data_IF_137022431697
#
_entry.id   IF_137022431697
#
_cell.length_a   1.000
_cell.length_b   1.000
_cell.length_c   1.000
_cell.angle_alpha   90.00
_cell.angle_beta   90.00
_cell.angle_gamma   90.00
#
_symmetry.space_group_name_H-M   'P 1'
#
loop_
_entity.id
_entity.type
_entity.pdbx_description
1 polymer ?
#
# COMPACT_ATOMS: atom_id res chain seq x y z
N UNK A 1 41.47 7.78 -8.78
CA UNK A 1 41.05 8.11 -7.18
C UNK A 1 39.68 8.65 -8.07
N UNK A 2 39.40 9.70 -8.73
CA UNK A 2 38.09 10.49 -9.15
C UNK A 2 37.30 9.50 -10.05
N UNK A 3 37.88 8.54 -10.78
CA UNK A 3 36.84 7.28 -11.30
C UNK A 3 36.13 6.60 -9.76
N UNK A 4 36.80 5.88 -8.86
CA UNK A 4 35.91 5.05 -7.41
C UNK A 4 35.22 6.36 -6.67
N UNK A 5 35.38 7.59 -6.61
CA UNK A 5 34.53 8.74 -5.99
C UNK A 5 33.08 8.33 -6.89
N UNK A 6 33.07 8.24 -8.51
CA UNK A 6 32.20 8.71 -9.28
C UNK A 6 31.30 7.26 -9.02
N UNK A 7 32.22 5.85 -8.70
CA UNK A 7 31.57 4.41 -8.96
C UNK A 7 30.86 4.46 -7.08
N UNK A 8 31.58 5.34 -6.28
CA UNK A 8 30.89 4.85 -5.08
C UNK A 8 29.51 6.20 -5.27
N UNK A 9 29.43 7.22 -5.76
CA UNK A 9 28.64 8.17 -5.75
C UNK A 9 27.23 7.39 -6.53
N UNK A 10 27.60 6.20 -7.56
CA UNK A 10 26.62 5.91 -8.01
C UNK A 10 25.65 4.71 -7.33
N UNK A 11 26.68 3.89 -6.25
CA UNK A 11 26.17 3.06 -5.99
C UNK A 11 25.30 3.67 -4.62
N UNK A 12 25.65 4.88 -4.10
CA UNK A 12 24.31 5.39 -3.23
C UNK A 12 22.99 5.80 -3.79
N UNK A 13 22.84 5.87 -5.20
CA UNK A 13 21.66 5.86 -5.51
C UNK A 13 20.64 4.57 -5.63
N UNK A 14 21.46 3.74 -5.26
CA UNK A 14 20.44 2.04 -4.79
C UNK A 14 20.02 1.79 -3.34
N UNK A 15 20.65 2.69 -2.61
CA UNK A 15 19.98 2.01 -1.03
C UNK A 15 19.28 3.45 -0.29
N UNK A 16 17.93 3.32 -1.17
CA UNK A 16 16.73 3.67 -0.97
C UNK A 16 16.26 3.12 0.23
N UNK A 17 15.85 3.04 1.34
CA UNK A 17 15.47 2.56 2.30
C UNK A 17 14.01 2.16 2.30
N UNK A 18 13.99 0.71 2.09
CA UNK A 18 12.83 0.19 1.42
C UNK A 18 11.71 -0.07 2.84
N UNK A 19 10.55 0.75 2.63
CA UNK A 19 9.21 1.04 3.55
C UNK A 19 8.86 -1.14 3.83
N UNK A 20 9.26 -1.72 4.93
CA UNK A 20 9.23 -2.79 5.29
C UNK A 20 7.41 -3.11 6.01
N UNK A 21 7.13 -3.82 5.26
CA UNK A 21 5.51 -4.26 5.51
C UNK A 21 5.56 -4.41 7.01
N UNK A 22 6.10 -5.36 7.94
CA UNK A 22 5.97 -5.34 9.25
C UNK A 22 5.93 -4.11 10.07
N UNK A 23 6.91 -3.00 9.60
CA UNK A 23 6.73 -1.60 10.42
C UNK A 23 5.30 -1.32 10.79
N UNK A 24 4.21 -2.20 9.53
CA UNK A 24 2.87 -1.15 9.77
C UNK A 24 1.96 -1.96 9.86
N UNK A 25 2.17 -3.41 9.72
CA UNK A 25 1.25 -4.23 9.49
C UNK A 25 1.50 -5.55 9.92
N UNK A 26 0.31 -6.23 10.33
CA UNK A 26 0.78 -7.84 11.09
C UNK A 26 0.43 -8.69 9.61
N UNK A 27 0.16 -9.65 9.91
CA UNK A 27 0.34 -10.90 8.71
C UNK A 27 -1.03 -11.08 8.51
N UNK A 28 -2.18 -10.42 9.00
CA UNK A 28 -3.12 -10.64 9.13
C UNK A 28 -4.30 -9.73 8.05
N UNK A 29 -5.16 -9.94 7.60
CA UNK A 29 -6.22 -9.06 6.79
C UNK A 29 -7.27 -7.75 7.53
N UNK A 30 -7.32 -6.81 8.13
CA UNK A 30 -8.33 -6.07 8.07
C UNK A 30 -9.37 -6.21 7.14
N UNK A 31 -10.66 -6.82 6.96
CA UNK A 31 -11.74 -6.77 5.68
C UNK A 31 -12.67 -5.38 6.39
N UNK A 32 -12.69 -4.66 5.98
CA UNK A 32 -13.66 -3.34 5.64
C UNK A 32 -15.32 -3.65 5.01
N UNK A 33 -16.02 -3.97 5.76
CA UNK A 33 -17.30 -4.27 4.61
C UNK A 33 -18.09 -3.20 4.86
N UNK A 34 -18.63 -2.52 3.92
CA UNK A 34 -19.41 -1.27 3.92
C UNK A 34 -20.45 -1.61 2.46
N UNK A 35 -21.66 -0.54 2.74
CA UNK A 35 -22.71 -0.26 1.96
C UNK A 35 -22.22 0.99 0.78
N UNK A 36 -22.77 0.43 -0.16
CA UNK A 36 -22.73 2.23 -1.23
C UNK A 36 -24.19 2.07 -1.37
N UNK A 37 -24.60 3.48 -0.95
CA UNK A 37 -25.86 3.72 -0.58
C UNK A 37 -26.06 4.80 -1.77
N UNK A 38 -27.12 5.23 -2.52
CA UNK A 38 -27.27 6.45 -3.27
C UNK A 38 -28.56 6.18 -4.06
N UNK A 39 -28.78 7.59 -4.23
CA UNK A 39 -29.75 7.61 -5.54
C UNK A 39 -29.63 8.15 -6.89
N UNK A 40 -30.05 8.80 -7.79
CA UNK A 40 -29.71 9.46 -8.88
C UNK A 40 -29.12 11.14 -8.23
N UNK A 41 -29.10 11.64 -7.70
CA UNK A 41 -28.80 12.66 -7.21
C UNK A 41 -27.68 12.75 -6.02
N UNK A 42 -27.02 11.33 -5.31
CA UNK A 42 -26.17 11.10 -4.49
C UNK A 42 -25.34 10.04 -4.23
N UNK A 43 -24.41 9.69 -4.02
CA UNK A 43 -23.73 8.80 -3.83
C UNK A 43 -23.34 8.74 -1.91
N UNK A 44 -23.17 7.95 -1.27
CA UNK A 44 -22.76 7.61 0.17
C UNK A 44 -21.98 6.45 0.22
N UNK A 45 -20.76 5.93 1.33
CA UNK A 45 -20.20 4.59 1.50
C UNK A 45 -20.56 4.52 3.31
N UNK A 46 -21.34 3.73 3.63
CA UNK A 46 -21.44 3.52 5.31
C UNK A 46 -21.03 2.51 5.50
N UNK A 47 -20.34 2.80 6.79
CA UNK A 47 -19.75 1.45 7.34
C UNK A 47 -20.44 0.42 7.62
N UNK A 48 -20.06 -0.83 7.52
CA UNK A 48 -20.75 -1.91 8.00
C UNK A 48 -20.37 -2.58 8.98
N UNK A 49 -19.08 -3.11 9.25
CA UNK A 49 -18.08 -4.08 10.04
C UNK A 49 -17.29 -4.26 9.67
N UNK A 50 -16.11 -4.33 10.50
CA UNK A 50 -14.58 -4.85 10.42
C UNK A 50 -14.55 -6.14 10.89
N UNK A 51 -13.44 -6.86 9.78
CA UNK A 51 -13.20 -8.40 10.59
C UNK A 51 -12.07 -8.65 10.46
N UNK A 52 -11.94 -8.96 11.76
CA UNK A 52 -10.13 -9.46 11.05
C UNK A 52 -9.73 -11.00 10.55
N UNK A 53 -9.40 -11.30 9.69
CA UNK A 53 -8.93 -12.62 8.67
C UNK A 53 -7.64 -13.12 9.27
N UNK A 54 -7.36 -14.78 9.03
CA UNK A 54 -5.98 -14.75 9.97
C UNK A 54 -4.44 -14.54 9.31
N UNK A 55 -5.01 -14.77 7.92
CA UNK A 55 -3.62 -14.10 7.15
C UNK A 55 -4.01 -12.96 5.94
N UNK A 56 -2.82 -12.54 5.80
CA UNK A 56 -2.47 -11.84 4.80
C UNK A 56 -2.39 -12.36 3.56
N UNK A 57 -3.47 -11.78 2.36
CA UNK A 57 -3.40 -12.13 0.83
C UNK A 57 -2.89 -11.16 -0.05
N UNK A 58 -2.64 -9.80 0.33
CA UNK A 58 -2.21 -8.62 -0.41
C UNK A 58 -0.46 -9.07 -1.18
N UNK A 59 0.20 -7.75 -1.67
CA UNK A 59 1.00 -7.86 -1.47
C UNK A 59 2.56 -7.72 -0.47
N UNK A 60 3.15 -7.89 -0.02
CA UNK A 60 4.40 -7.17 0.90
C UNK A 60 5.08 -6.34 0.05
N UNK A 61 5.30 -5.79 -0.50
CA UNK A 61 6.40 -4.73 -1.39
C UNK A 61 5.49 -4.02 -1.99
N UNK A 62 5.58 -3.02 -2.74
CA UNK A 62 4.97 -1.82 -3.22
C UNK A 62 3.86 -1.26 -2.74
N UNK A 63 4.00 -1.23 -1.51
CA UNK A 63 2.36 -1.16 -0.71
C UNK A 63 1.39 -0.31 -0.87
N UNK A 64 1.70 0.65 -1.94
CA UNK A 64 1.51 1.75 -2.72
C UNK A 64 0.99 1.65 -4.18
N UNK A 65 -0.36 1.67 -4.56
CA UNK A 65 -0.54 1.28 -6.08
C UNK A 65 -0.30 2.65 -6.45
N UNK A 66 -0.16 2.26 -7.91
CA UNK A 66 0.98 3.30 -8.82
C UNK A 66 -0.51 3.64 -10.10
N UNK A 67 -1.41 2.62 -10.20
CA UNK A 67 -1.83 2.44 -11.54
C UNK A 67 -3.39 3.13 -11.46
N UNK A 68 -3.88 3.70 -9.89
CA UNK A 68 -4.84 4.37 -10.20
C UNK A 68 -6.12 4.46 -11.25
N UNK A 69 -6.54 2.99 -11.32
CA UNK A 69 -7.20 2.64 -12.61
C UNK A 69 -8.72 2.74 -11.64
N UNK A 70 -9.03 2.91 -10.42
CA UNK A 70 -10.00 2.93 -9.42
C UNK A 70 -11.12 3.62 -10.37
N UNK A 71 -12.26 3.65 -10.60
CA UNK A 71 -13.70 4.99 -10.48
C UNK A 71 -13.83 5.01 -8.91
N UNK A 72 -12.68 3.99 -8.21
CA UNK A 72 -13.43 5.09 -6.71
C UNK A 72 -12.11 4.92 -5.87
#
# INVERSE_FOLDING_TARGET
MKRILIIIYLLNSVLFSQIKFEDFFTDKTLRFDYYHVGDVNSQLIAFDELREEPFWGGPRKNLIDTFNYGNY
#
